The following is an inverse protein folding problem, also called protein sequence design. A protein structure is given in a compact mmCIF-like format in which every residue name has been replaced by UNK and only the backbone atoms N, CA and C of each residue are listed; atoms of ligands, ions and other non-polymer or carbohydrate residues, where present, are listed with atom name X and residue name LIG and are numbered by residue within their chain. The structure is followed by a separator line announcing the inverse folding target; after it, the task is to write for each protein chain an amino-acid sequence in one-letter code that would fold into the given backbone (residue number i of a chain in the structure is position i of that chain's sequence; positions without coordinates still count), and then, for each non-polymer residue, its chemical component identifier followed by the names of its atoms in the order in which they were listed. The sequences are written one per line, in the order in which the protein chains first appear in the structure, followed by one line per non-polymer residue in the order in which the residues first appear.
data_IF_158881594292
#
_entry.id   IF_158881594292
#
_cell.length_a   1.000
_cell.length_b   1.000
_cell.length_c   1.000
_cell.angle_alpha   90.00
_cell.angle_beta   90.00
_cell.angle_gamma   90.00
#
_symmetry.space_group_name_H-M   'P 1'
#
loop_
_entity.id
_entity.type
_entity.pdbx_description
1 polymer ?
#
# COMPACT_ATOMS: atom_id res chain seq x y z
N UNK A 1 -7.76 28.41 3.97
CA UNK A 1 -8.10 27.77 5.22
C UNK A 1 -9.90 27.95 4.75
N UNK A 2 -9.95 26.49 4.94
CA UNK A 2 -11.77 26.32 4.65
C UNK A 2 -12.56 25.90 6.04
N UNK A 3 -13.45 27.03 5.92
CA UNK A 3 -14.63 26.89 6.89
C UNK A 3 -16.25 26.90 6.28
N UNK A 4 -16.64 25.74 7.38
CA UNK A 4 -18.32 25.81 6.86
C UNK A 4 -18.71 27.05 7.07
N UNK A 5 -19.62 27.40 5.97
CA UNK A 5 -19.93 28.43 6.19
C UNK A 5 -21.63 28.29 6.89
N UNK A 6 -21.30 29.08 7.84
CA UNK A 6 -22.70 28.54 8.88
C UNK A 6 -23.94 29.99 8.59
N UNK A 7 -23.92 30.55 8.21
CA UNK A 7 -24.90 31.70 7.40
C UNK A 7 -25.95 31.37 6.74
N UNK A 8 -26.38 30.30 6.01
CA UNK A 8 -27.07 29.77 5.34
C UNK A 8 -28.06 28.57 5.90
N UNK A 9 -28.51 28.31 7.07
CA UNK A 9 -29.21 27.87 7.29
C UNK A 9 -30.35 26.71 6.84
N UNK A 10 -29.86 26.65 5.81
CA UNK A 10 -30.96 25.64 5.08
C UNK A 10 -30.59 24.77 3.89
N UNK A 11 -29.39 24.85 3.72
CA UNK A 11 -28.95 23.94 2.50
C UNK A 11 -28.10 23.26 3.44
N UNK A 12 -28.68 21.65 2.91
CA UNK A 12 -28.25 20.76 3.33
C UNK A 12 -27.09 20.07 2.33
N UNK A 13 -26.44 20.53 1.68
CA UNK A 13 -25.34 20.67 0.67
C UNK A 13 -24.20 21.37 0.78
N UNK A 14 -23.53 21.57 2.00
CA UNK A 14 -22.90 22.49 2.88
C UNK A 14 -22.51 23.52 1.68
N UNK A 15 -22.40 24.89 2.02
CA UNK A 15 -21.27 25.99 1.31
C UNK A 15 -20.01 25.41 2.18
N UNK A 16 -19.37 26.34 1.79
CA UNK A 16 -17.73 26.49 2.29
C UNK A 16 -17.20 27.26 2.05
N UNK A 17 -16.44 27.95 3.04
CA UNK A 17 -16.07 29.69 2.59
C UNK A 17 -14.33 29.10 2.27
N UNK A 18 -13.36 29.60 1.42
CA UNK A 18 -12.25 29.32 1.17
C UNK A 18 -11.90 30.64 1.42
N UNK A 19 -10.76 30.74 2.51
CA UNK A 19 -9.83 32.07 2.48
C UNK A 19 -8.26 32.11 2.58
N UNK A 20 -7.97 32.90 1.77
CA UNK A 20 -6.10 33.28 1.31
C UNK A 20 -6.14 32.48 0.39
N UNK A 21 -6.71 31.58 -0.41
CA UNK A 21 -6.40 30.73 -1.66
C UNK A 21 -5.80 32.02 -2.62
N UNK A 22 -4.90 31.54 -3.47
CA UNK A 22 -4.52 32.21 -4.41
C UNK A 22 -5.24 32.11 -5.99
N UNK A 23 -5.06 33.45 -6.38
CA UNK A 23 -6.19 33.38 -7.96
C UNK A 23 -5.34 32.64 -8.20
N UNK A 24 -6.29 31.80 -9.51
CA UNK A 24 -5.19 30.75 -10.56
C UNK A 24 -5.45 29.76 -10.09
N UNK A 25 -5.94 29.37 -8.44
CA UNK A 25 -5.82 28.17 -8.14
C UNK A 25 -6.48 26.85 -8.74
N UNK A 26 -6.33 26.04 -9.05
CA UNK A 26 -7.05 25.03 -10.05
C UNK A 26 -6.97 23.49 -9.48
N UNK A 27 -5.88 23.36 -8.06
CA UNK A 27 -6.05 22.33 -7.12
C UNK A 27 -6.03 22.50 -5.59
N UNK A 28 -6.76 21.34 -5.18
CA UNK A 28 -6.97 21.38 -3.63
C UNK A 28 -6.43 20.32 -3.33
N UNK A 29 -6.15 19.82 -2.08
CA UNK A 29 -5.96 18.53 -1.36
C UNK A 29 -7.22 19.01 -0.41
N UNK A 30 -7.81 17.69 -0.12
CA UNK A 30 -9.07 17.69 0.58
C UNK A 30 -8.05 15.94 1.73
N UNK A 31 -8.20 16.06 2.82
CA UNK A 31 -8.51 15.55 3.83
C UNK A 31 -9.22 14.74 4.79
N UNK A 32 -9.72 13.55 4.45
CA UNK A 32 -10.64 12.46 5.15
C UNK A 32 -10.08 11.82 6.77
N UNK A 33 -11.28 11.86 6.72
CA UNK A 33 -11.10 10.58 7.90
C UNK A 33 -11.74 9.50 7.83
N UNK A 34 -10.69 8.61 7.69
CA UNK A 34 -11.53 7.18 6.92
C UNK A 34 -11.32 6.19 8.62
N UNK A 35 -12.09 4.95 8.11
CA UNK A 35 -11.80 4.17 9.43
C UNK A 35 -11.67 2.90 8.97
N UNK A 36 -10.67 1.91 9.30
CA UNK A 36 -11.11 0.65 9.12
C UNK A 36 -10.71 -0.45 10.20
N UNK A 37 -11.44 -1.45 10.00
CA UNK A 37 -11.27 -2.21 11.27
C UNK A 37 -10.18 -3.24 11.29
N UNK A 38 -9.51 -3.47 12.95
CA UNK A 38 -8.21 -3.75 13.24
C UNK A 38 -8.30 -4.98 14.11
N UNK A 39 -8.13 -6.13 12.99
CA UNK A 39 -8.22 -7.42 13.51
C UNK A 39 -9.94 -8.06 13.62
N UNK A 40 -10.21 -8.96 14.51
CA UNK A 40 -11.41 -9.37 14.70
C UNK A 40 -12.37 -8.84 15.52
N UNK A 41 -12.35 -7.88 16.10
CA UNK A 41 -12.97 -6.85 16.83
C UNK A 41 -13.70 -5.72 16.21
N UNK A 42 -15.31 -5.12 16.78
CA UNK A 42 -15.59 -4.49 16.17
C UNK A 42 -15.02 -2.87 16.24
N UNK A 43 -13.58 -3.08 16.39
CA UNK A 43 -12.80 -1.85 16.75
C UNK A 43 -12.12 -1.30 15.84
N UNK A 44 -12.80 0.29 15.23
CA UNK A 44 -12.16 0.71 13.99
C UNK A 44 -11.20 1.95 14.46
N UNK A 45 -10.07 1.48 13.47
CA UNK A 45 -8.93 2.68 13.59
C UNK A 45 -9.15 3.41 12.21
N UNK A 46 -9.40 4.98 13.11
CA UNK A 46 -9.05 6.12 12.57
C UNK A 46 -8.00 6.77 11.90
N UNK A 47 -8.10 6.68 10.49
CA UNK A 47 -6.79 7.43 9.67
C UNK A 47 -6.98 8.26 8.83
N UNK A 48 -5.96 9.62 8.62
CA UNK A 48 -6.44 10.42 7.66
C UNK A 48 -5.75 10.02 6.53
N UNK A 49 -6.59 10.46 5.25
CA UNK A 49 -6.37 9.91 3.88
C UNK A 49 -6.12 11.68 2.87
N UNK A 50 -5.46 12.14 1.87
CA UNK A 50 -5.35 13.17 1.44
C UNK A 50 -6.04 13.22 0.32
N UNK A 51 -6.28 13.67 -0.39
CA UNK A 51 -7.27 13.79 -1.87
C UNK A 51 -7.00 15.08 -2.53
N UNK A 52 -6.46 14.95 -4.00
CA UNK A 52 -5.74 16.02 -4.93
C UNK A 52 -7.38 16.41 -5.35
N UNK A 53 -8.01 17.15 -5.60
CA UNK A 53 -9.29 17.69 -6.29
C UNK A 53 -8.88 18.83 -7.58
N UNK A 54 -9.42 18.36 -8.28
CA UNK A 54 -9.32 19.57 -9.57
C UNK A 54 -10.88 20.74 -9.48
N UNK A 55 -10.19 22.03 -9.35
CA UNK A 55 -11.24 23.16 -9.10
C UNK A 55 -11.79 23.80 -10.68
N UNK A 56 -12.65 23.52 -10.66
CA UNK A 56 -13.23 24.49 -12.22
C UNK A 56 -14.41 25.59 -12.25
N UNK A 57 -14.24 26.78 -12.56
CA UNK A 57 -13.23 27.08 -13.21
C UNK A 57 -11.95 27.96 -12.00
N UNK A 58 -10.75 27.74 -12.50
CA UNK A 58 -9.67 28.27 -11.73
C UNK A 58 -10.61 29.31 -10.75
N UNK A 59 -9.59 29.31 -9.19
CA UNK A 59 -10.21 30.28 -8.14
C UNK A 59 -10.11 31.92 -8.50
N UNK A 60 -10.91 32.29 -8.93
CA UNK A 60 -11.37 33.69 -9.18
C UNK A 60 -10.96 34.42 -7.88
N UNK A 61 -10.66 35.78 -8.41
CA UNK A 61 -10.69 37.49 -7.19
C UNK A 61 -12.37 37.02 -6.91
N UNK A 62 -12.61 37.39 -5.15
CA UNK A 62 -14.27 37.76 -5.12
C UNK A 62 -15.05 36.55 -5.05
N UNK A 63 -15.95 36.23 -5.20
CA UNK A 63 -16.84 35.08 -4.84
C UNK A 63 -16.89 34.18 -6.54
N UNK A 64 -16.81 33.24 -6.20
CA UNK A 64 -16.84 32.43 -7.15
C UNK A 64 -17.66 31.11 -7.82
N UNK A 65 -18.83 31.96 -8.28
CA UNK A 65 -19.82 31.07 -8.70
C UNK A 65 -19.86 29.74 -9.17
N UNK A 66 -20.39 28.75 -9.21
CA UNK A 66 -20.40 27.64 -10.20
C UNK A 66 -19.27 27.03 -9.91
N UNK A 67 -18.80 27.00 -8.80
CA UNK A 67 -17.38 26.76 -8.44
C UNK A 67 -17.67 24.94 -8.21
N UNK A 68 -17.16 24.06 -9.61
CA UNK A 68 -17.05 22.53 -9.77
C UNK A 68 -16.09 22.23 -9.22
N UNK A 69 -16.16 20.70 -8.31
CA UNK A 69 -14.94 20.17 -7.60
C UNK A 69 -14.98 18.78 -8.20
N UNK A 70 -13.86 18.35 -8.80
CA UNK A 70 -13.90 17.09 -9.40
C UNK A 70 -13.33 16.32 -8.25
N UNK A 71 -13.65 15.48 -7.87
CA UNK A 71 -12.48 14.63 -7.06
C UNK A 71 -13.13 13.84 -7.70
N UNK A 72 -11.29 12.95 -7.70
CA UNK A 72 -10.52 12.54 -8.68
C UNK A 72 -10.74 11.10 -7.90
N UNK A 73 -11.83 10.45 -7.05
CA UNK A 73 -11.56 9.28 -6.73
C UNK A 73 -12.87 8.27 -7.63
N UNK A 74 -12.32 6.61 -7.47
CA UNK A 74 -12.86 5.61 -7.82
C UNK A 74 -13.30 4.79 -6.97
N UNK A 75 -14.49 3.52 -7.01
CA UNK A 75 -14.36 2.79 -6.53
C UNK A 75 -13.93 1.45 -7.17
N UNK A 76 -13.03 0.72 -6.37
CA UNK A 76 -12.27 -0.75 -7.18
C UNK A 76 -13.18 -2.13 -6.60
N UNK A 77 -13.84 -2.61 -7.59
CA UNK A 77 -14.72 -3.90 -7.50
C UNK A 77 -14.40 -5.26 -8.33
N UNK A 78 -14.12 -5.92 -7.98
CA UNK A 78 -13.79 -7.81 -8.55
C UNK A 78 -13.96 -8.34 -7.38
N UNK A 79 -13.29 -9.74 -8.21
CA UNK A 79 -13.71 -11.03 -7.06
C UNK A 79 -11.57 -11.76 -7.12
N UNK A 80 -11.82 -11.98 -6.19
CA UNK A 80 -10.42 -12.99 -5.96
C UNK A 80 -10.75 -14.70 -5.97
N UNK A 81 -10.10 -15.30 -6.77
CA UNK A 81 -10.07 -16.85 -6.56
C UNK A 81 -9.20 -17.36 -6.40
N UNK A 82 -9.27 -18.79 -5.86
CA UNK A 82 -8.23 -19.70 -5.51
C UNK A 82 -7.89 -20.02 -6.68
N UNK A 83 -6.54 -21.05 -6.61
CA UNK A 83 -5.61 -21.56 -7.87
C UNK A 83 -6.33 -22.26 -8.31
N UNK A 84 -7.60 -23.29 -7.82
CA UNK A 84 -8.59 -23.56 -8.36
C UNK A 84 -9.63 -23.12 -9.38
N UNK A 85 -9.74 -21.78 -9.15
CA UNK A 85 -10.85 -21.05 -9.98
C UNK A 85 -11.79 -20.70 -9.19
N UNK A 86 -12.18 -21.32 -7.60
CA UNK A 86 -12.98 -21.36 -6.80
C UNK A 86 -13.63 -20.14 -5.76
N UNK A 87 -14.27 -19.32 -5.63
CA UNK A 87 -14.10 -17.91 -4.95
C UNK A 87 -13.67 -18.27 -3.70
N UNK A 88 -12.43 -16.99 -3.22
CA UNK A 88 -11.57 -16.92 -2.15
C UNK A 88 -12.35 -16.05 -1.07
N UNK A 89 -12.88 -16.88 -0.02
CA UNK A 89 -14.09 -15.81 0.75
C UNK A 89 -13.03 -15.91 2.32
N UNK A 90 -12.93 -14.13 2.47
CA UNK A 90 -12.19 -14.41 3.15
C UNK A 90 -10.63 -13.91 3.24
N UNK A 91 -10.62 -13.56 2.08
CA UNK A 91 -9.40 -12.92 1.18
C UNK A 91 -8.86 -11.41 1.75
N UNK A 92 -7.75 -10.91 2.10
CA UNK A 92 -7.97 -9.32 1.67
C UNK A 92 -7.52 -9.22 0.88
N UNK A 93 -7.57 -7.56 0.17
CA UNK A 93 -7.24 -6.80 -0.25
C UNK A 93 -7.03 -5.63 -0.44
N UNK A 94 -5.83 -5.20 -0.71
CA UNK A 94 -4.85 -4.07 -0.37
C UNK A 94 -4.44 -3.49 -1.53
N UNK A 95 -4.72 -1.69 -1.73
CA UNK A 95 -4.04 -0.80 -2.17
C UNK A 95 -2.95 -0.38 -1.76
N UNK A 96 -2.13 -0.29 -2.50
CA UNK A 96 -1.31 0.99 -2.43
C UNK A 96 -0.96 1.66 -3.49
N UNK A 97 -0.73 3.13 -2.97
CA UNK A 97 0.49 3.38 -1.65
C UNK A 97 -0.86 3.69 -0.59
N UNK A 98 -1.86 3.71 -1.20
CA UNK A 98 -3.47 4.18 -0.20
C UNK A 98 -3.56 3.46 1.13
N UNK A 99 -3.19 2.16 1.26
CA UNK A 99 -3.22 1.46 2.51
C UNK A 99 -5.12 0.96 2.72
N UNK A 100 -5.69 1.96 1.43
CA UNK A 100 -7.24 1.29 1.65
C UNK A 100 -6.88 -0.58 1.37
N UNK A 101 -8.32 -1.13 1.89
CA UNK A 101 -8.22 -2.45 2.46
C UNK A 101 -9.39 -3.06 2.12
N UNK A 102 -10.14 -4.23 1.50
CA UNK A 102 -11.15 -5.38 2.22
C UNK A 102 -11.27 -6.39 2.21
N UNK A 103 -12.03 -6.98 2.93
CA UNK A 103 -12.04 -8.45 2.67
C UNK A 103 -12.95 -9.00 2.01
N UNK A 104 -13.02 -10.40 1.17
CA UNK A 104 -13.76 -10.61 0.13
C UNK A 104 -15.16 -11.76 1.12
N UNK A 105 -16.20 -11.46 0.45
CA UNK A 105 -17.35 -12.49 0.84
C UNK A 105 -17.51 -13.39 0.38
N UNK A 106 -18.44 -14.31 0.45
CA UNK A 106 -18.80 -16.02 -0.01
C UNK A 106 -19.09 -16.03 -1.43
N UNK A 107 -18.73 -14.99 -1.94
CA UNK A 107 -18.44 -15.33 -3.73
C UNK A 107 -16.97 -14.29 -3.95
N UNK A 108 -16.37 -14.51 -2.91
CA UNK A 108 -14.95 -13.83 -3.60
C UNK A 108 -14.97 -12.66 -3.94
N UNK A 109 -16.50 -11.38 -3.60
CA UNK A 109 -16.32 -10.69 -4.16
C UNK A 109 -15.54 -9.45 -3.33
N UNK A 110 -14.96 -8.10 -4.00
CA UNK A 110 -14.49 -6.82 -3.01
C UNK A 110 -15.04 -5.56 -3.68
N UNK A 111 -15.23 -4.80 -2.82
CA UNK A 111 -15.13 -3.53 -2.86
C UNK A 111 -14.53 -2.17 -1.69
N UNK A 112 -13.54 -1.89 -2.96
CA UNK A 112 -12.77 -0.96 -2.09
C UNK A 112 -13.04 0.79 -2.39
N UNK A 113 -13.64 1.46 -1.24
CA UNK A 113 -13.98 2.83 -1.90
C UNK A 113 -12.98 3.57 -1.85
N UNK A 114 -13.52 5.09 -2.45
CA UNK A 114 -12.39 6.18 -2.05
C UNK A 114 -10.64 5.97 -2.38
N UNK A 115 -10.79 5.17 -3.59
CA UNK A 115 -9.52 4.84 -4.19
C UNK A 115 -9.07 5.92 -4.92
N UNK A 116 -7.78 6.50 -4.77
CA UNK A 116 -6.85 7.26 -5.81
C UNK A 116 -7.29 6.86 -7.38
N UNK A 117 -7.78 8.01 -7.95
CA UNK A 117 -7.94 7.71 -9.71
C UNK A 117 -6.36 7.81 -10.41
N UNK A 118 -5.86 6.90 -9.78
CA UNK A 118 -4.75 7.03 -10.64
C UNK A 118 -4.15 5.29 -10.94
N UNK A 119 -2.67 5.07 -11.74
CA UNK A 119 -2.21 3.81 -11.47
C UNK A 119 -1.86 3.49 -9.62
N UNK A 120 -2.47 2.54 -9.49
CA UNK A 120 -2.13 1.46 -8.06
C UNK A 120 -1.58 0.18 -8.41
N UNK A 121 -1.53 0.06 -7.16
CA UNK A 121 -0.83 -1.42 -6.94
C UNK A 121 -2.29 -1.89 -6.01
N UNK A 122 -2.36 -3.30 -6.53
CA UNK A 122 -3.73 -4.41 -5.61
C UNK A 122 -3.47 -5.32 -5.42
N UNK A 123 -3.31 -5.77 -4.26
CA UNK A 123 -2.90 -7.19 -4.22
C UNK A 123 -3.83 -8.07 -3.19
N UNK A 124 -3.96 -9.17 -3.73
CA UNK A 124 -5.12 -9.74 -2.89
C UNK A 124 -4.01 -11.12 -2.18
N UNK A 125 -4.49 -11.52 -1.14
CA UNK A 125 -3.68 -12.44 0.14
C UNK A 125 -4.95 -13.20 0.86
N UNK A 126 -4.32 -14.57 0.49
CA UNK A 126 -5.53 -15.22 1.44
C UNK A 126 -4.83 -16.71 1.88
N UNK A 127 -4.41 -16.89 3.16
CA UNK A 127 -3.50 -17.94 3.86
C UNK A 127 -1.96 -17.74 2.82
N UNK A 128 -1.35 -18.45 2.35
CA UNK A 128 -0.39 -18.49 1.93
C UNK A 128 -0.36 -17.88 0.14
N UNK A 129 -1.91 -17.52 -0.45
CA UNK A 129 -1.71 -17.66 -1.50
C UNK A 129 -1.85 -16.12 -1.96
N UNK A 130 -1.49 -15.39 -2.86
CA UNK A 130 -1.09 -14.05 -2.99
C UNK A 130 -1.55 -14.10 -4.55
N UNK A 131 -1.51 -12.10 -5.19
CA UNK A 131 -1.37 -12.49 -6.76
C UNK A 131 -1.55 -10.48 -6.13
N UNK A 132 -0.40 -9.65 -7.22
CA UNK A 132 -0.31 -8.52 -7.35
C UNK A 132 -0.48 -7.73 -8.43
N UNK A 133 -0.94 -7.36 -8.81
CA UNK A 133 -1.55 -6.01 -10.28
C UNK A 133 -1.56 -4.90 -10.10
N UNK A 134 -1.11 -4.23 -11.23
CA UNK A 134 -1.01 -2.89 -11.43
C UNK A 134 -2.42 -2.42 -12.19
N UNK A 135 -2.98 -1.72 -11.48
CA UNK A 135 -4.33 -1.35 -12.34
C UNK A 135 -4.69 0.77 -12.30
N UNK A 136 -4.94 1.18 -13.86
CA UNK A 136 -5.12 2.25 -13.33
C UNK A 136 -6.61 2.69 -12.92
N UNK A 137 -7.19 3.41 -12.04
CA UNK A 137 -8.22 3.39 -11.70
C UNK A 137 -8.93 4.87 -12.07
N UNK A 138 -9.86 5.07 -13.07
CA UNK A 138 -10.78 6.04 -13.37
C UNK A 138 -11.30 6.17 -12.07
N UNK A 139 -12.03 7.53 -12.51
CA UNK A 139 -13.29 8.45 -11.65
C UNK A 139 -14.50 7.83 -11.67
N UNK A 140 -15.21 7.39 -10.08
CA UNK A 140 -16.35 6.39 -10.06
C UNK A 140 -16.60 4.94 -10.55
N UNK A 141 -16.92 3.64 -10.80
CA UNK A 141 -16.77 2.63 -10.21
C UNK A 141 -16.29 2.10 -11.11
N UNK A 142 -14.87 1.05 -10.96
CA UNK A 142 -14.02 0.69 -11.51
C UNK A 142 -14.12 -0.99 -11.58
N UNK A 143 -14.55 -2.05 -12.22
CA UNK A 143 -14.24 -3.68 -11.67
C UNK A 143 -13.17 -3.63 -13.13
N UNK A 144 -12.06 -4.42 -12.02
CA UNK A 144 -10.66 -4.68 -12.51
C UNK A 144 -10.95 -6.62 -12.70
N UNK A 145 -11.82 -7.07 -12.90
CA UNK A 145 -12.42 -8.85 -13.32
C UNK A 145 -11.68 -9.65 -12.12
N UNK A 146 -11.33 -10.32 -12.57
CA UNK A 146 -10.77 -11.74 -11.30
C UNK A 146 -9.51 -11.84 -11.30
N UNK A 147 -9.17 -11.32 -9.98
CA UNK A 147 -7.73 -11.64 -9.22
C UNK A 147 -7.57 -13.34 -9.02
N UNK A 148 -7.07 -13.83 -9.20
CA UNK A 148 -6.19 -15.29 -9.39
C UNK A 148 -5.23 -15.57 -8.46
N UNK A 149 -5.45 -15.99 -7.04
CA UNK A 149 -4.55 -16.52 -6.56
C UNK A 149 -3.68 -16.95 -7.36
N UNK A 150 -2.46 -17.46 -6.47
CA UNK A 150 -1.41 -18.29 -7.07
C UNK A 150 -1.21 -19.10 -5.61
N UNK A 151 -0.77 -20.14 -5.95
CA UNK A 151 -0.58 -21.44 -4.68
C UNK A 151 0.81 -20.80 -4.52
N UNK A 152 1.23 -20.36 -3.00
CA UNK A 152 2.85 -20.71 -2.80
C UNK A 152 2.83 -22.21 -3.00
N UNK A 153 4.02 -22.57 -3.45
CA UNK A 153 4.05 -24.37 -3.70
C UNK A 153 4.39 -24.75 -2.13
N UNK A 154 4.45 -24.05 -1.30
CA UNK A 154 4.13 -24.08 0.32
C UNK A 154 2.95 -23.76 1.28
N UNK A 155 1.99 -24.64 0.99
CA UNK A 155 0.33 -24.37 1.82
C UNK A 155 0.29 -24.15 3.48
N UNK A 156 1.97 -24.21 3.79
CA UNK A 156 2.28 -23.76 5.24
C UNK A 156 3.03 -22.24 5.37
N UNK A 157 2.36 -20.98 5.74
CA UNK A 157 3.36 -20.09 5.73
C UNK A 157 4.16 -20.96 7.19
N UNK A 158 6.01 -20.23 6.65
CA UNK A 158 6.47 -20.80 8.07
C UNK A 158 6.06 -19.73 9.24
N UNK A 159 5.99 -20.46 10.48
CA UNK A 159 5.33 -19.40 11.71
C UNK A 159 6.42 -18.75 12.13
N UNK A 160 6.45 -18.34 13.03
CA UNK A 160 7.80 -17.63 13.87
C UNK A 160 8.32 -19.08 14.44
N UNK A 161 9.84 -18.92 13.97
CA UNK A 161 10.33 -17.81 13.52
C UNK A 161 10.16 -17.60 12.15
N UNK A 162 10.58 -15.92 11.66
CA UNK A 162 10.90 -15.95 10.25
C UNK A 162 12.01 -16.67 9.64
N UNK A 163 11.71 -16.81 8.37
CA UNK A 163 12.76 -17.62 7.56
C UNK A 163 14.05 -17.05 7.32
N UNK A 164 13.88 -15.80 7.00
CA UNK A 164 14.85 -15.10 6.50
C UNK A 164 14.81 -14.03 7.23
N UNK A 165 15.59 -13.00 7.99
CA UNK A 165 15.92 -11.95 9.07
C UNK A 165 17.23 -11.48 8.40
N UNK A 166 17.15 -10.34 9.33
CA UNK A 166 18.16 -9.48 9.33
C UNK A 166 18.56 -7.99 9.32
N UNK A 167 19.55 -7.57 9.80
CA UNK A 167 20.00 -6.49 10.27
C UNK A 167 20.98 -5.44 9.51
N UNK A 168 20.56 -4.49 8.74
CA UNK A 168 21.25 -4.25 7.68
C UNK A 168 22.16 -2.80 8.53
N UNK A 169 23.22 -2.62 8.20
CA UNK A 169 24.05 -1.95 9.19
C UNK A 169 25.02 -1.04 7.86
N UNK A 170 25.40 0.06 8.49
CA UNK A 170 26.29 1.22 7.73
C UNK A 170 27.77 0.68 7.72
N UNK A 171 28.72 0.82 7.41
CA UNK A 171 30.28 0.83 7.79
C UNK A 171 30.79 1.99 7.59
N UNK A 172 30.11 2.11 9.28
CA UNK A 172 30.71 3.44 9.82
C UNK A 172 31.65 2.85 11.32
N UNK A 173 32.22 3.82 11.77
CA UNK A 173 33.21 3.03 13.21
C UNK A 173 32.23 3.24 14.08
N UNK A 174 30.69 3.61 14.14
CA UNK A 174 29.62 3.14 15.08
C UNK A 174 28.96 2.21 14.60
N UNK A 175 28.85 1.55 13.42
CA UNK A 175 28.16 0.62 12.75
C UNK A 175 26.78 0.94 12.78
N UNK A 176 26.55 2.00 12.40
CA UNK A 176 24.71 2.84 12.22
C UNK A 176 23.63 1.71 11.41
N UNK A 177 22.74 1.96 11.98
CA UNK A 177 21.50 0.91 11.20
C UNK A 177 21.35 1.95 9.90
N UNK A 178 20.74 1.16 9.10
CA UNK A 178 20.06 2.18 8.01
C UNK A 178 17.99 1.81 8.28
N UNK A 179 18.57 2.57 9.11
CA UNK A 179 16.76 2.46 8.96
C UNK A 179 15.97 3.13 7.15
N UNK A 180 15.13 2.83 6.57
CA UNK A 180 14.48 2.92 6.02
C UNK A 180 15.06 2.16 4.67
N UNK A 181 16.31 1.69 5.24
CA UNK A 181 16.59 0.87 3.52
C UNK A 181 15.58 0.02 3.11
N UNK A 182 15.84 0.18 1.91
CA UNK A 182 14.66 -0.49 1.20
C UNK A 182 15.26 -2.05 0.65
N UNK A 183 14.55 -2.99 0.98
CA UNK A 183 14.97 -4.83 1.01
C UNK A 183 14.07 -5.22 -0.22
N UNK A 184 14.60 -5.88 -0.83
CA UNK A 184 13.98 -6.61 -2.03
C UNK A 184 14.12 -7.85 -2.11
N UNK A 185 13.01 -8.80 -1.83
CA UNK A 185 13.74 -10.06 -1.86
C UNK A 185 13.43 -10.56 -3.25
N UNK A 186 14.27 -11.73 -3.74
CA UNK A 186 14.17 -12.05 -5.38
C UNK A 186 13.97 -13.40 -4.49
N UNK A 187 13.51 -14.20 -5.66
CA UNK A 187 13.60 -15.83 -5.85
C UNK A 187 13.56 -15.87 -7.49
N UNK A 188 15.01 -17.05 -7.66
CA UNK A 188 15.23 -17.18 -8.80
C UNK A 188 15.29 -16.16 -9.71
N UNK A 189 15.86 -15.31 -9.28
CA UNK A 189 16.18 -13.40 -9.95
C UNK A 189 14.55 -12.37 -10.35
N UNK A 190 13.78 -13.16 -9.57
CA UNK A 190 12.34 -12.06 -10.03
C UNK A 190 11.88 -11.89 -8.61
N UNK A 191 11.69 -10.57 -8.27
CA UNK A 191 11.30 -10.02 -7.65
C UNK A 191 10.09 -10.12 -6.71
N UNK A 192 9.65 -10.74 -5.88
CA UNK A 192 8.28 -11.19 -4.99
C UNK A 192 8.37 -10.52 -3.47
N UNK A 193 9.02 -10.38 -3.19
CA UNK A 193 8.73 -9.10 -2.05
C UNK A 193 9.65 -7.77 -2.10
N UNK A 194 9.19 -6.96 -1.53
CA UNK A 194 9.63 -5.50 -0.76
C UNK A 194 9.77 -5.38 0.75
N UNK A 195 10.27 -4.85 1.38
CA UNK A 195 10.33 -4.14 2.53
C UNK A 195 11.04 -3.08 3.07
N UNK A 196 10.65 -2.50 3.69
CA UNK A 196 11.93 -1.26 4.24
C UNK A 196 12.60 -1.59 5.82
N UNK A 197 13.37 -1.10 6.06
CA UNK A 197 13.87 -1.78 7.34
C UNK A 197 13.50 -1.13 8.65
N UNK A 198 13.21 -1.48 9.40
CA UNK A 198 12.67 -0.33 10.54
C UNK A 198 14.02 0.45 10.69
N UNK A 199 13.30 1.02 12.26
CA UNK A 199 14.46 1.99 12.86
C UNK A 199 15.74 1.50 13.80
N UNK A 200 15.67 0.36 13.80
CA UNK A 200 16.93 -0.80 14.39
C UNK A 200 17.42 -1.34 13.20
N UNK A 201 17.12 -1.38 12.27
CA UNK A 201 17.39 -1.65 10.78
C UNK A 201 17.26 -3.00 10.25
N UNK A 202 16.40 -3.41 11.09
CA UNK A 202 15.91 -5.03 10.94
C UNK A 202 14.96 -5.00 10.00
N UNK A 203 14.85 -6.37 9.44
CA UNK A 203 13.95 -6.50 8.38
C UNK A 203 13.62 -7.90 8.53
N UNK A 204 12.71 -8.57 7.96
CA UNK A 204 12.01 -10.15 8.20
C UNK A 204 11.25 -10.25 6.90
N UNK A 205 11.26 -11.85 6.12
CA UNK A 205 10.46 -12.31 5.18
C UNK A 205 10.32 -13.94 5.32
N UNK A 206 8.94 -14.26 5.13
CA UNK A 206 8.61 -15.94 5.46
C UNK A 206 8.34 -16.25 4.16
N UNK A 207 9.29 -17.24 3.87
CA UNK A 207 9.92 -17.78 2.99
C UNK A 207 9.71 -19.15 3.05
N UNK A 208 9.36 -20.09 1.78
CA UNK A 208 9.38 -21.28 2.05
C UNK A 208 11.04 -21.82 1.57
N UNK A 209 11.29 -23.09 1.50
CA UNK A 209 11.97 -23.48 0.83
C UNK A 209 12.44 -23.12 -0.53
N UNK A 210 13.84 -22.90 -0.88
CA UNK A 210 14.06 -22.14 -2.40
C UNK A 210 15.38 -21.35 -2.26
N UNK A 211 15.82 -20.67 -3.71
CA UNK A 211 16.91 -20.21 -3.77
C UNK A 211 16.05 -18.78 -3.79
N UNK A 212 16.89 -18.18 -3.02
CA UNK A 212 16.56 -16.17 -2.75
C UNK A 212 17.86 -15.52 -2.93
N UNK A 213 17.25 -14.36 -3.43
CA UNK A 213 18.64 -12.89 -2.96
C UNK A 213 18.01 -11.96 -2.27
N UNK A 214 18.01 -11.93 -1.68
CA UNK A 214 17.92 -10.20 -0.77
C UNK A 214 18.85 -9.70 -1.04
N UNK A 215 18.47 -7.80 -1.93
CA UNK A 215 18.73 -6.84 -2.38
C UNK A 215 18.42 -6.19 -1.22
N UNK A 216 19.70 -5.02 -0.98
CA UNK A 216 19.57 -3.92 0.40
C UNK A 216 19.99 -2.34 -1.10
N UNK A 217 19.12 -1.72 -0.71
CA UNK A 217 19.22 -0.50 -1.66
C UNK A 217 19.17 0.58 -0.47
N UNK A 218 20.28 1.60 -0.17
CA UNK A 218 20.41 2.87 0.87
C UNK A 218 20.87 4.14 0.10
N UNK A 219 20.33 4.86 -0.05
CA UNK A 219 20.69 5.63 -0.87
C UNK A 219 21.98 6.08 0.01
N UNK A 220 23.44 6.80 -1.20
CA UNK A 220 24.75 7.18 -1.05
C UNK A 220 25.32 6.02 -0.71
N UNK A 221 24.88 4.51 -0.13
CA UNK A 221 25.64 3.48 -0.73
C UNK A 221 25.87 2.88 -1.80
N UNK A 222 26.35 1.67 -1.80
CA UNK A 222 27.07 0.46 -2.22
C UNK A 222 25.50 -0.52 -2.36
N UNK A 223 24.92 -0.77 -3.35
CA UNK A 223 23.82 -1.92 -2.99
C UNK A 223 24.34 -3.31 -2.70
N UNK A 224 24.10 -3.25 -1.42
CA UNK A 224 24.13 -4.99 -0.79
C UNK A 224 23.14 -6.02 -1.28
N UNK A 225 23.78 -7.22 -1.80
CA UNK A 225 22.85 -8.79 -1.82
C UNK A 225 23.69 -9.78 -1.00
N UNK A 226 22.52 -10.88 -0.91
CA UNK A 226 22.67 -11.74 0.00
C UNK A 226 22.10 -12.85 -0.65
N UNK A 227 22.76 -13.92 -1.66
CA UNK A 227 22.24 -15.01 -1.98
C UNK A 227 22.02 -16.44 -0.58
N UNK A 228 21.03 -16.68 -0.75
CA UNK A 228 20.57 -18.05 0.45
C UNK A 228 19.97 -19.26 -0.62
N UNK A 229 19.88 -20.31 0.00
CA UNK A 229 19.28 -21.30 0.01
C UNK A 229 18.58 -21.78 1.43
N UNK A 230 17.37 -22.16 1.05
CA UNK A 230 16.67 -22.20 2.21
C UNK A 230 15.72 -23.61 1.77
N UNK A 231 16.55 -24.79 2.90
CA UNK A 231 16.17 -25.90 2.08
C UNK A 231 15.19 -26.78 2.74
N UNK A 232 14.33 -25.97 3.80
CA UNK A 232 13.19 -26.45 4.80
C UNK A 232 12.72 -25.68 4.94
N UNK A 233 11.15 -25.41 5.21
CA UNK A 233 10.66 -23.85 5.50
C UNK A 233 10.63 -23.88 7.21
N UNK A 234 10.46 -22.82 7.40
CA UNK A 234 10.78 -22.36 8.86
C UNK A 234 12.60 -22.27 9.06
N UNK A 235 13.71 -22.65 8.44
CA UNK A 235 14.83 -22.95 8.30
C UNK A 235 15.91 -21.17 8.06
N UNK A 236 16.10 -20.87 9.93
CA UNK A 236 16.59 -19.33 9.96
C UNK A 236 17.52 -19.09 9.09
N UNK A 237 17.80 -17.97 8.00
CA UNK A 237 18.67 -17.06 7.51
C UNK A 237 18.99 -15.73 7.93
N UNK A 238 20.44 -16.13 8.26
CA UNK A 238 20.64 -14.63 9.04
C UNK A 238 21.27 -13.90 7.21
N UNK A 239 20.43 -12.69 7.08
CA UNK A 239 20.28 -12.20 5.46
C UNK A 239 21.06 -10.86 5.76
N UNK A 240 21.77 -11.15 7.49
CA UNK A 240 22.39 -9.45 7.72
C UNK A 240 22.86 -8.51 6.55
N UNK A 241 23.45 -7.56 6.12
CA UNK A 241 24.01 -6.95 4.92
C UNK A 241 24.76 -5.64 5.87
N UNK A 242 26.10 -5.37 5.90
CA UNK A 242 26.81 -3.72 6.04
C UNK A 242 26.98 -3.51 4.33
N UNK A 243 26.68 -2.11 4.70
CA UNK A 243 26.47 -1.39 3.27
C UNK A 243 27.88 -0.40 3.39
N UNK A 244 28.66 0.06 2.30
CA UNK A 244 30.01 0.46 2.16
C UNK A 244 28.97 1.77 1.34
N UNK A 245 29.78 2.89 2.06
CA UNK A 245 29.96 4.27 0.62
C UNK A 245 30.08 4.24 -0.61
N UNK A 246 28.82 4.72 -1.43
CA UNK A 246 29.42 4.82 -2.32
C UNK A 246 30.49 6.33 -2.58
N UNK A 247 31.44 6.58 -3.05
CA UNK A 247 32.60 7.31 -3.11
C UNK A 247 32.36 8.35 -4.19
#
# INVERSE_FOLDING_TARGET
TVTRDTVSPGNDVGTFRLENVPVGTTVATITFLNSRQVGDTEERETFTDTQTVTLFPPIAQGSNAGLELFVNIGQVSGRVLLPDGTPAIGANVFVAPSGLEAVTDAEGRFLIENVPAEPIEITGVLGTAAVTNTVTIGNGANNIADLRLVEDPNPNPPGLPPTISGVVRLETATGARAAGATIILLRDGSQIEQTAANAQGEFSFFVPAGNYSVQVLFDGYIDGSRDFVVNTPNQPRDASVILQRRL
#
